data_IF_373721540211
#
_entry.id   IF_373721540211
#
_cell.length_a   1.000
_cell.length_b   1.000
_cell.length_c   1.000
_cell.angle_alpha   90.00
_cell.angle_beta   90.00
_cell.angle_gamma   90.00
#
_symmetry.space_group_name_H-M   'P 1'
#
loop_
_entity.id
_entity.type
_entity.pdbx_description
1 polymer ?
#
# COMPACT_ATOMS: atom_id res chain seq x y z
N UNK A 1 27.38 -4.82 -6.48
CA UNK A 1 27.56 -2.95 -5.54
C UNK A 1 27.96 -3.03 -4.69
N UNK A 2 28.84 -1.84 -4.09
CA UNK A 2 30.06 -1.92 -2.99
C UNK A 2 28.81 -1.62 -1.72
N UNK A 3 29.31 -2.37 -0.62
CA UNK A 3 29.27 -2.49 0.76
C UNK A 3 28.91 -1.13 1.17
N UNK A 4 28.39 -0.10 1.01
CA UNK A 4 27.89 0.84 1.81
C UNK A 4 27.39 0.51 3.36
N UNK A 5 28.80 0.99 4.06
CA UNK A 5 28.62 1.64 5.45
C UNK A 5 28.18 2.32 6.18
N UNK A 6 26.68 2.39 5.80
CA UNK A 6 25.52 3.30 6.36
C UNK A 6 25.51 3.39 7.73
N UNK A 7 25.09 4.71 8.14
CA UNK A 7 25.38 4.54 9.67
C UNK A 7 23.87 4.10 9.81
N UNK A 8 23.42 3.53 10.75
CA UNK A 8 21.54 3.00 10.81
C UNK A 8 20.86 4.11 10.32
N UNK A 9 20.79 5.15 10.72
CA UNK A 9 20.40 5.96 10.53
C UNK A 9 20.39 6.81 9.03
N UNK A 10 21.51 6.93 8.56
CA UNK A 10 21.57 6.78 7.23
C UNK A 10 20.95 6.14 6.43
N UNK A 11 21.18 4.84 6.89
CA UNK A 11 20.38 3.49 6.43
C UNK A 11 18.93 3.71 6.22
N UNK A 12 18.39 3.64 7.81
CA UNK A 12 16.90 3.68 7.46
C UNK A 12 16.39 5.35 6.46
N UNK A 13 17.21 6.18 6.50
CA UNK A 13 16.87 7.07 5.75
C UNK A 13 16.75 6.98 4.16
N UNK A 14 17.73 6.35 3.82
CA UNK A 14 17.62 5.43 2.45
C UNK A 14 16.63 4.62 2.00
N UNK A 15 16.33 3.94 3.06
CA UNK A 15 14.88 2.80 2.53
C UNK A 15 13.52 3.68 2.62
N UNK A 16 13.46 4.81 3.76
CA UNK A 16 12.11 5.44 3.66
C UNK A 16 12.33 6.24 2.04
N UNK A 17 13.36 6.81 1.48
CA UNK A 17 13.73 7.20 0.42
C UNK A 17 13.47 6.56 -1.02
N UNK A 18 14.35 5.59 -0.71
CA UNK A 18 14.41 4.78 -2.26
C UNK A 18 13.41 3.88 -1.92
N UNK A 19 13.00 3.12 -1.01
CA UNK A 19 12.47 1.76 -1.00
C UNK A 19 10.49 2.11 -1.25
N UNK A 20 10.88 1.69 -2.89
CA UNK A 20 9.10 1.61 -3.18
C UNK A 20 7.80 1.06 -2.09
N UNK A 21 8.35 0.02 -1.86
CA UNK A 21 7.75 -0.96 -1.32
C UNK A 21 7.07 -0.85 -0.12
N UNK A 22 8.25 0.00 0.95
CA UNK A 22 7.73 0.57 1.98
C UNK A 22 6.99 1.65 1.71
N UNK A 23 7.27 2.66 1.31
CA UNK A 23 6.37 3.80 0.56
C UNK A 23 4.76 3.53 0.31
N UNK A 24 4.85 2.49 -0.40
CA UNK A 24 3.91 1.90 -0.77
C UNK A 24 2.73 1.42 0.68
N UNK A 25 3.42 0.48 1.24
CA UNK A 25 2.62 -0.14 2.74
C UNK A 25 2.73 1.31 3.59
N UNK A 26 3.12 2.58 3.72
CA UNK A 26 3.18 3.42 4.63
C UNK A 26 2.25 4.89 4.19
N UNK A 27 2.02 4.58 2.62
CA UNK A 27 0.29 4.99 2.21
C UNK A 27 -0.31 4.18 2.51
N UNK A 28 -0.53 2.62 1.85
CA UNK A 28 -1.89 2.21 2.80
C UNK A 28 -2.45 2.25 3.91
N UNK A 29 -0.85 1.90 4.66
CA UNK A 29 -1.12 2.32 6.27
C UNK A 29 -1.67 3.88 7.04
N UNK A 30 -1.70 4.62 6.03
CA UNK A 30 -1.83 5.77 6.56
C UNK A 30 -3.61 6.03 5.81
N UNK A 31 -3.82 5.68 5.03
CA UNK A 31 -4.93 5.65 4.08
C UNK A 31 -6.13 4.89 4.93
N UNK A 32 -5.54 3.43 5.17
CA UNK A 32 -6.76 2.85 6.21
C UNK A 32 -6.33 3.74 7.77
N UNK A 33 -5.94 3.73 8.20
CA UNK A 33 -6.39 4.72 9.45
C UNK A 33 -7.09 5.97 9.06
N UNK A 34 -6.93 6.36 8.17
CA UNK A 34 -7.82 7.94 7.63
C UNK A 34 -9.59 7.37 7.12
N UNK A 35 -9.41 6.14 6.90
CA UNK A 35 -10.39 5.69 6.09
C UNK A 35 -11.81 5.50 7.33
N UNK A 36 -10.73 4.86 8.30
CA UNK A 36 -11.48 4.44 9.46
C UNK A 36 -12.06 5.67 10.43
N UNK A 37 -12.52 7.09 10.23
CA UNK A 37 -12.32 8.43 10.33
C UNK A 37 -13.01 9.08 9.32
N UNK A 38 -14.65 9.01 9.46
CA UNK A 38 -15.18 9.17 8.52
C UNK A 38 -15.46 11.39 8.48
N UNK A 39 -14.49 11.77 8.36
CA UNK A 39 -14.62 13.21 8.26
C UNK A 39 -14.66 13.76 6.48
N UNK A 40 -14.97 14.49 6.18
CA UNK A 40 -14.76 15.04 4.52
C UNK A 40 -13.39 15.58 4.39
N UNK A 41 -12.63 16.23 5.04
CA UNK A 41 -11.12 16.51 4.90
C UNK A 41 -10.07 14.87 4.38
N UNK A 42 -10.79 14.13 5.60
CA UNK A 42 -10.16 12.97 4.92
C UNK A 42 -10.38 12.26 4.05
N UNK A 43 -11.54 12.26 3.56
CA UNK A 43 -11.85 11.72 2.25
C UNK A 43 -11.23 12.25 0.87
N UNK A 44 -10.81 13.67 1.27
CA UNK A 44 -10.24 14.48 0.34
C UNK A 44 -8.53 13.65 0.10
N UNK A 45 -8.00 13.58 1.31
CA UNK A 45 -6.60 13.01 1.44
C UNK A 45 -6.80 11.67 1.46
N UNK A 46 -7.75 10.52 1.01
CA UNK A 46 -7.68 9.33 1.19
C UNK A 46 -7.62 9.34 -0.43
N UNK A 47 -8.23 10.27 -1.41
CA UNK A 47 -8.20 9.88 -2.71
C UNK A 47 -7.23 10.17 -3.34
N UNK A 48 -6.50 11.65 -2.50
CA UNK A 48 -5.05 12.38 -3.31
C UNK A 48 -3.88 11.16 -2.96
N UNK A 49 -4.27 10.29 -1.69
CA UNK A 49 -2.98 9.26 -1.60
C UNK A 49 -3.42 7.80 -2.48
N UNK A 50 -4.93 7.76 -2.48
CA UNK A 50 -4.98 6.67 -3.58
C UNK A 50 -4.73 6.82 -5.02
N UNK A 51 -4.88 8.67 -5.51
CA UNK A 51 -4.42 8.83 -6.64
C UNK A 51 -2.64 8.55 -6.89
N UNK A 52 -2.04 9.04 -5.66
CA UNK A 52 -0.22 8.73 -5.45
C UNK A 52 -0.43 7.27 -5.61
N UNK A 53 -0.69 6.14 -5.06
CA UNK A 53 0.01 5.16 -5.34
C UNK A 53 -0.30 4.27 -6.57
N UNK A 54 -1.27 5.22 -8.00
CA UNK A 54 -1.72 4.43 -8.93
C UNK A 54 -0.19 5.15 -10.34
N UNK A 55 -0.14 5.97 -9.43
CA UNK A 55 1.05 7.09 -10.14
C UNK A 55 1.77 7.20 -10.21
N UNK A 56 2.42 6.83 -8.62
CA UNK A 56 3.74 6.44 -8.10
C UNK A 56 3.88 5.24 -8.08
N UNK A 57 3.42 4.18 -7.39
CA UNK A 57 3.99 3.01 -7.50
C UNK A 57 3.46 1.89 -8.40
N UNK A 58 2.26 2.30 -9.14
CA UNK A 58 1.54 1.44 -10.23
C UNK A 58 0.78 -0.04 -9.64
N UNK A 59 0.20 0.34 -8.57
CA UNK A 59 -0.38 -0.29 -7.24
C UNK A 59 -1.57 0.11 -7.17
N UNK A 60 -2.90 -1.18 -6.82
CA UNK A 60 -4.00 -0.53 -6.45
C UNK A 60 -4.59 -0.90 -5.31
N UNK A 61 -4.48 -0.23 -3.89
CA UNK A 61 -4.53 -1.14 -2.66
C UNK A 61 -5.71 -0.06 -2.69
N UNK A 62 -7.03 -1.46 -2.42
CA UNK A 62 -8.23 -0.89 -1.28
C UNK A 62 -7.64 -0.47 0.39
N UNK A 63 -8.08 0.97 0.57
CA UNK A 63 -7.87 0.99 1.98
C UNK A 63 -8.53 0.57 3.11
N UNK A 64 -9.14 -0.44 2.67
CA UNK A 64 -10.43 -0.83 3.24
C UNK A 64 -10.02 -2.54 3.12
N UNK A 65 -9.17 -2.99 2.71
CA UNK A 65 -8.72 -3.76 2.82
C UNK A 65 -7.88 -4.35 4.25
N UNK A 66 -7.64 -5.74 4.61
CA UNK A 66 -7.05 -6.05 5.60
C UNK A 66 -5.76 -6.46 5.75
N UNK A 67 -4.96 -5.82 5.80
CA UNK A 67 -3.71 -5.95 5.45
C UNK A 67 -2.56 -6.44 6.87
N UNK A 68 -2.31 -7.95 6.95
CA UNK A 68 -1.48 -7.68 8.43
C UNK A 68 -0.21 -7.25 8.14
N UNK A 69 0.87 -7.69 9.52
CA UNK A 69 2.23 -7.39 9.46
C UNK A 69 3.07 -7.63 8.86
N UNK A 70 4.61 -7.20 8.66
CA UNK A 70 5.85 -8.05 8.16
C UNK A 70 5.35 -8.30 6.56
N UNK A 71 4.65 -7.62 5.97
CA UNK A 71 4.40 -7.66 4.47
C UNK A 71 5.33 -6.29 3.14
N UNK A 72 5.62 -8.04 2.44
CA UNK A 72 6.83 -7.32 1.12
C UNK A 72 6.16 -7.87 0.41
N UNK A 73 6.74 -5.99 -0.50
CA UNK A 73 5.92 -5.98 -1.54
C UNK A 73 7.79 -5.72 -2.74
N UNK A 74 8.03 -7.06 -2.92
CA UNK A 74 9.20 -6.82 -3.95
C UNK A 74 9.44 -6.04 -5.05
N UNK A 75 8.63 -6.32 -5.80
CA UNK A 75 8.20 -5.09 -6.98
C UNK A 75 6.85 -4.77 -7.03
N UNK A 76 6.30 -4.21 -6.71
CA UNK A 76 4.63 -3.63 -6.30
C UNK A 76 4.05 -3.48 -7.48
N UNK A 77 4.47 -3.32 -8.84
CA UNK A 77 3.87 -3.29 -10.01
C UNK A 77 2.76 -3.76 -10.82
N UNK A 78 1.95 -3.62 -10.82
CA UNK A 78 0.79 -4.02 -10.85
C UNK A 78 -0.26 -5.01 -9.98
N UNK A 79 0.59 -4.68 -8.92
CA UNK A 79 -0.59 -5.63 -7.54
C UNK A 79 -2.02 -4.59 -7.58
N UNK A 80 -2.97 -5.78 -7.58
CA UNK A 80 -4.09 -5.13 -7.07
C UNK A 80 -5.06 -5.36 -5.95
N UNK A 81 -5.21 -4.36 -4.94
CA UNK A 81 -5.40 -5.59 -3.72
C UNK A 81 -7.18 -4.86 -3.83
N UNK A 82 -8.18 -5.55 -4.53
CA UNK A 82 -9.72 -5.40 -3.60
C UNK A 82 -10.22 -5.04 -2.57
N UNK A 83 -11.19 -4.00 -1.79
CA UNK A 83 -11.90 -4.11 -1.09
C UNK A 83 -12.27 -5.84 -0.19
N UNK A 84 -12.64 -5.45 1.14
CA UNK A 84 -12.43 -6.78 1.71
C UNK A 84 -11.97 -7.94 1.86
N UNK A 85 -10.52 -7.74 1.09
CA UNK A 85 -9.15 -8.57 0.65
C UNK A 85 -8.78 -8.67 2.26
N UNK A 86 -8.56 -9.66 2.81
CA UNK A 86 -7.96 -10.01 3.89
C UNK A 86 -6.37 -10.68 3.72
N UNK A 87 -5.60 -9.91 4.48
CA UNK A 87 -4.01 -10.68 4.00
C UNK A 87 -3.06 -10.97 5.20
N UNK A 88 -3.08 -12.23 5.48
CA UNK A 88 -2.04 -12.18 6.90
C UNK A 88 -0.64 -11.85 7.32
N UNK A 89 -0.36 -12.22 8.00
CA UNK A 89 0.99 -11.79 8.59
C UNK A 89 2.06 -12.56 7.73
N UNK A 90 3.28 -11.95 7.70
CA UNK A 90 4.51 -12.42 7.18
C UNK A 90 4.50 -13.00 5.47
N UNK A 91 3.40 -12.53 5.11
CA UNK A 91 3.25 -12.54 3.48
C UNK A 91 4.41 -11.78 2.66
N UNK A 92 4.78 -12.51 1.33
CA UNK A 92 4.55 -11.60 0.14
C UNK A 92 4.34 -12.03 -1.27
N UNK A 93 4.13 -10.48 -1.08
CA UNK A 93 2.72 -10.34 -2.87
C UNK A 93 3.96 -10.16 -3.72
N UNK A 94 4.01 -10.47 -5.30
CA UNK A 94 4.98 -10.51 -6.23
C UNK A 94 4.20 -9.35 -7.37
N UNK A 95 5.20 -9.00 -7.85
CA UNK A 95 4.40 -8.18 -9.42
C UNK A 95 2.90 -8.97 -10.12
N UNK A 96 1.67 -8.08 -10.60
CA UNK A 96 0.83 -8.57 -11.55
C UNK A 96 -0.26 -9.24 -10.51
N UNK A 97 0.11 -9.61 -9.30
CA UNK A 97 -0.65 -10.12 -8.52
C UNK A 97 -2.09 -9.36 -8.31
N UNK A 98 -3.52 -10.18 -8.37
CA UNK A 98 -4.56 -9.60 -8.03
C UNK A 98 -5.51 -10.33 -7.32
N UNK A 99 -5.86 -9.70 -5.99
CA UNK A 99 -7.23 -10.07 -5.24
C UNK A 99 -8.37 -9.05 -5.30
N UNK A 100 -9.23 -9.99 -6.16
CA UNK A 100 -10.22 -9.04 -6.85
C UNK A 100 -11.67 -10.06 -6.19
N UNK A 101 -12.70 -9.32 -6.71
CA UNK A 101 -14.30 -10.21 -6.22
C UNK A 101 -14.94 -10.49 -7.89
N UNK A 102 -16.20 -10.89 -7.52
CA UNK A 102 -16.70 -11.94 -9.19
C UNK A 102 -17.62 -10.47 -8.92
N UNK A 103 -17.51 -9.61 -8.87
CA UNK A 103 -18.38 -8.74 -9.21
C UNK A 103 -20.02 -8.59 -9.00
N UNK A 104 -20.46 -9.61 -8.01
CA UNK A 104 -22.01 -9.50 -7.64
C UNK A 104 -22.48 -9.18 -6.42
N UNK A 105 -21.70 -8.09 -5.54
CA UNK A 105 -22.34 -7.24 -4.55
C UNK A 105 -21.25 -5.82 -4.56
N UNK A 106 -22.37 -5.00 -4.36
CA UNK A 106 -22.39 -3.46 -4.72
C UNK A 106 -20.69 -3.02 -3.87
N UNK A 107 -20.12 -2.60 -4.75
CA UNK A 107 -19.03 -1.65 -4.60
C UNK A 107 -19.07 -0.89 -4.41
N UNK A 108 -18.37 -0.16 -3.27
CA UNK A 108 -18.19 1.17 -2.60
C UNK A 108 -16.93 1.31 -3.19
N UNK A 109 -16.69 1.80 -4.55
CA UNK A 109 -15.42 2.08 -4.71
C UNK A 109 -15.21 3.89 -4.53
N UNK A 110 -14.60 4.36 -3.69
CA UNK A 110 -14.56 5.93 -4.17
C UNK A 110 -13.90 6.50 -5.07
#
# INVERSE_FOLDING_TARGET
MKHYRATGFTKFLLVVIFNQSFRLLLNYRLGNYLAQRRNFIYNLLILFLKRRQIRRYSCDIAYSAKIGKNISFPHPIGIVIGTNTEIGDYVMIWQHVTFGSKGAESKVYP
#
